data_IF_643463285881
#
_entry.id   IF_643463285881
#
_cell.length_a   1.000
_cell.length_b   1.000
_cell.length_c   1.000
_cell.angle_alpha   90.00
_cell.angle_beta   90.00
_cell.angle_gamma   90.00
#
_symmetry.space_group_name_H-M   'P 1'
#
loop_
_entity.id
_entity.type
_entity.pdbx_description
1 polymer ?
#
# COMPACT_ATOMS: atom_id res chain seq x y z
N UNK A 1 -21.85 0.70 4.38
CA UNK A 1 -21.36 0.21 5.63
C UNK A 1 -21.94 -1.51 5.74
N UNK A 2 -21.08 -2.47 5.98
CA UNK A 2 -21.65 -3.60 6.43
C UNK A 2 -21.07 -3.94 7.89
N UNK A 3 -22.36 -4.67 8.28
CA UNK A 3 -22.49 -5.01 9.79
C UNK A 3 -21.02 -4.70 10.61
N UNK A 4 -21.23 -3.10 10.79
CA UNK A 4 -20.44 -2.68 11.60
C UNK A 4 -21.32 -2.41 12.94
N UNK A 5 -20.16 -3.14 14.10
CA UNK A 5 -20.94 -2.89 15.40
C UNK A 5 -19.69 -2.42 16.53
N UNK A 6 -20.34 -1.57 17.55
CA UNK A 6 -19.75 -1.07 18.04
C UNK A 6 -19.46 -1.70 19.79
N UNK A 7 -18.34 -2.23 20.36
CA UNK A 7 -18.49 -2.71 21.61
C UNK A 7 -17.87 -1.67 22.88
N UNK A 8 -18.86 -1.14 23.59
CA UNK A 8 -18.44 -0.18 24.85
C UNK A 8 -17.92 -1.17 25.84
N UNK A 9 -17.15 -0.83 26.92
CA UNK A 9 -16.58 -1.87 27.92
C UNK A 9 -17.84 -1.86 29.02
N UNK A 10 -17.77 -2.59 29.54
CA UNK A 10 -19.22 -3.00 30.85
C UNK A 10 -19.03 -2.07 31.91
N UNK A 11 -17.52 -1.18 32.56
CA UNK A 11 -17.63 -0.26 33.18
C UNK A 11 -18.58 0.87 32.74
N UNK A 12 -18.27 1.03 31.09
CA UNK A 12 -18.60 2.24 31.02
C UNK A 12 -20.38 2.00 30.71
N UNK A 13 -20.95 1.05 30.57
CA UNK A 13 -22.33 0.52 30.62
C UNK A 13 -23.11 0.86 32.14
N UNK A 14 -22.44 0.25 32.71
CA UNK A 14 -23.21 0.04 34.26
C UNK A 14 -23.29 1.63 34.61
N UNK A 15 -22.66 2.63 34.39
CA UNK A 15 -23.43 4.09 34.93
C UNK A 15 -24.29 4.39 34.36
N UNK A 16 -24.70 3.66 33.16
CA UNK A 16 -26.32 4.02 32.16
C UNK A 16 -27.66 3.10 32.67
N UNK A 17 -28.45 3.86 33.21
CA UNK A 17 -29.88 2.74 33.41
C UNK A 17 -30.57 2.35 31.87
N UNK A 18 -31.26 1.42 32.21
CA UNK A 18 -31.97 0.53 30.97
C UNK A 18 -33.33 1.10 30.11
N UNK A 19 -33.26 2.83 30.89
CA UNK A 19 -34.44 3.69 30.46
C UNK A 19 -33.97 4.58 29.79
N UNK A 20 -32.28 5.01 29.90
CA UNK A 20 -31.35 6.23 29.08
C UNK A 20 -31.48 5.72 27.62
N UNK A 21 -32.11 6.88 26.85
CA UNK A 21 -32.11 6.21 24.89
C UNK A 21 -30.78 6.59 24.46
N UNK A 22 -29.94 7.44 25.17
CA UNK A 22 -28.89 8.20 24.38
C UNK A 22 -27.68 8.34 25.41
N UNK A 23 -27.04 7.01 25.64
CA UNK A 23 -26.17 6.71 26.49
C UNK A 23 -24.56 6.66 26.45
N UNK A 24 -24.38 7.22 24.78
CA UNK A 24 -23.12 7.72 24.25
C UNK A 24 -22.90 7.48 22.79
N UNK A 25 -22.16 8.57 22.36
CA UNK A 25 -22.41 8.97 20.70
C UNK A 25 -21.25 8.33 20.17
N UNK A 26 -21.10 7.87 19.30
CA UNK A 26 -19.79 7.37 18.16
C UNK A 26 -19.93 7.95 17.17
N UNK A 27 -19.37 9.01 16.23
CA UNK A 27 -19.78 9.59 14.82
C UNK A 27 -18.78 8.91 13.71
N UNK A 28 -19.25 8.30 12.86
CA UNK A 28 -18.54 8.14 11.60
C UNK A 28 -18.63 9.45 10.76
N UNK A 29 -17.54 10.23 10.42
CA UNK A 29 -17.33 11.16 9.64
C UNK A 29 -16.22 10.94 8.31
N UNK A 30 -17.02 11.18 7.10
CA UNK A 30 -16.82 11.43 5.97
C UNK A 30 -16.19 12.91 5.50
N UNK A 31 -14.91 13.11 5.01
CA UNK A 31 -14.71 14.16 4.34
C UNK A 31 -13.48 14.12 3.52
N UNK A 32 -13.21 14.93 2.63
CA UNK A 32 -12.23 14.68 1.85
C UNK A 32 -10.88 15.26 2.32
N UNK A 33 -9.78 14.81 1.92
CA UNK A 33 -8.60 15.44 2.58
C UNK A 33 -7.89 16.54 2.69
N UNK A 34 -8.73 17.15 1.68
CA UNK A 34 -8.35 19.02 1.23
C UNK A 34 -9.34 19.15 2.59
N UNK A 35 -10.67 19.18 3.20
CA UNK A 35 -11.08 19.36 4.04
C UNK A 35 -10.92 19.30 5.45
N UNK A 36 -9.53 18.63 5.35
CA UNK A 36 -8.85 18.26 6.38
C UNK A 36 -8.94 19.54 8.10
N UNK A 37 -8.89 20.20 7.41
CA UNK A 37 -8.75 21.72 8.19
C UNK A 37 -9.93 22.18 8.50
N UNK A 38 -11.39 21.85 8.28
CA UNK A 38 -12.38 22.10 8.47
C UNK A 38 -13.12 20.81 9.55
N UNK A 39 -11.74 19.70 9.96
CA UNK A 39 -12.45 18.81 10.92
C UNK A 39 -11.84 19.16 12.01
N UNK A 40 -12.32 19.33 13.47
CA UNK A 40 -11.55 19.97 14.89
C UNK A 40 -11.15 21.37 14.60
N UNK A 41 -10.28 21.45 15.82
CA UNK A 41 -10.03 23.03 16.24
C UNK A 41 -9.12 23.27 17.07
N UNK A 42 -8.55 24.04 17.59
CA UNK A 42 -7.84 24.44 18.55
C UNK A 42 -8.21 26.22 19.30
N UNK A 43 -8.82 26.05 20.73
CA UNK A 43 -9.55 27.08 21.53
C UNK A 43 -8.13 28.02 21.73
N UNK A 44 -6.95 27.58 21.68
CA UNK A 44 -5.64 28.62 22.22
C UNK A 44 -4.30 28.19 21.69
N UNK A 45 -4.74 27.80 19.97
CA UNK A 45 -3.49 27.49 18.81
C UNK A 45 -2.49 26.59 19.78
N UNK A 46 -2.89 25.86 20.69
CA UNK A 46 -1.65 24.19 20.80
C UNK A 46 -2.45 23.10 20.04
N UNK A 47 -2.61 21.72 20.56
CA UNK A 47 -3.12 20.49 20.14
C UNK A 47 -4.72 20.97 19.74
N UNK A 48 -4.76 20.63 18.65
CA UNK A 48 -6.19 20.12 17.99
C UNK A 48 -6.65 18.95 18.40
N UNK A 49 -8.23 19.67 18.62
CA UNK A 49 -8.95 18.45 19.29
C UNK A 49 -10.49 18.36 18.07
N UNK A 50 -10.55 16.65 17.93
CA UNK A 50 -11.28 16.50 17.17
C UNK A 50 -13.19 16.97 17.80
N UNK A 51 -13.13 16.68 19.32
CA UNK A 51 -14.00 16.95 19.91
C UNK A 51 -14.47 18.60 20.23
N UNK A 52 -16.19 19.23 20.42
CA UNK A 52 -16.46 20.12 20.79
C UNK A 52 -16.16 19.92 21.84
N UNK A 53 -15.23 20.92 22.72
CA UNK A 53 -15.02 21.31 24.28
C UNK A 53 -16.35 22.05 24.44
N UNK A 54 -16.17 22.50 25.63
CA UNK A 54 -16.97 23.77 26.32
C UNK A 54 -16.87 25.13 25.71
N UNK A 55 -14.95 25.13 25.80
CA UNK A 55 -14.80 26.36 25.28
C UNK A 55 -14.96 26.55 23.51
N UNK A 56 -14.44 26.10 22.95
CA UNK A 56 -14.80 26.01 21.56
C UNK A 56 -16.47 25.65 20.91
N UNK A 57 -17.26 25.40 22.00
CA UNK A 57 -18.84 25.80 22.08
C UNK A 57 -19.24 27.01 22.25
N UNK A 58 -18.14 28.18 22.27
CA UNK A 58 -18.65 29.18 22.74
C UNK A 58 -17.77 30.38 21.30
N UNK A 59 -17.07 29.77 21.17
CA UNK A 59 -15.84 30.58 19.94
C UNK A 59 -16.26 30.14 18.73
N UNK A 60 -16.79 28.69 18.50
CA UNK A 60 -17.18 27.92 17.19
C UNK A 60 -18.73 28.01 17.09
N UNK A 61 -19.57 27.88 18.35
CA UNK A 61 -21.32 27.60 17.79
C UNK A 61 -20.98 26.19 17.82
N UNK A 62 -20.39 25.43 18.54
CA UNK A 62 -20.43 23.84 17.83
C UNK A 62 -21.46 23.04 19.43
N UNK A 63 -21.99 22.26 19.32
CA UNK A 63 -22.65 21.13 20.17
C UNK A 63 -22.10 20.70 21.23
N UNK A 64 -21.50 20.67 22.18
CA UNK A 64 -20.69 19.86 23.16
C UNK A 64 -20.79 18.30 23.27
N UNK A 65 -20.10 17.50 23.17
CA UNK A 65 -19.87 15.99 22.92
C UNK A 65 -19.92 16.01 21.55
N UNK A 66 -20.57 16.51 20.55
CA UNK A 66 -19.90 16.25 18.66
C UNK A 66 -18.54 16.64 18.53
N UNK A 67 -18.21 15.99 17.41
CA UNK A 67 -17.42 16.46 16.51
C UNK A 67 -17.49 17.62 16.23
N UNK A 68 -16.36 18.40 15.92
CA UNK A 68 -16.31 19.80 15.57
C UNK A 68 -15.95 19.81 14.10
N UNK A 69 -17.10 20.48 13.00
CA UNK A 69 -17.25 20.13 11.66
C UNK A 69 -16.97 21.38 10.82
N UNK A 70 -16.54 22.14 10.18
CA UNK A 70 -16.97 23.50 9.53
C UNK A 70 -17.66 22.74 8.36
N UNK A 71 -18.64 23.29 7.44
CA UNK A 71 -18.98 23.30 6.47
C UNK A 71 -17.93 23.58 5.08
N UNK A 72 -17.62 22.23 4.29
CA UNK A 72 -17.27 22.90 2.93
C UNK A 72 -17.40 24.43 2.57
N UNK A 73 -17.03 25.01 1.57
CA UNK A 73 -17.60 26.50 1.14
C UNK A 73 -18.59 25.84 -0.04
N UNK A 74 -18.50 24.86 -0.95
CA UNK A 74 -19.19 24.34 -1.85
C UNK A 74 -20.51 23.08 -1.48
N UNK A 75 -20.66 23.29 -0.29
CA UNK A 75 -21.89 22.00 0.58
C UNK A 75 -21.65 22.15 1.39
N UNK A 76 -22.86 22.69 2.02
CA UNK A 76 -23.43 22.71 3.62
C UNK A 76 -23.46 21.67 4.46
N UNK A 77 -24.11 20.47 3.60
CA UNK A 77 -24.44 18.83 3.99
C UNK A 77 -22.60 17.90 4.53
N UNK A 78 -21.89 18.69 4.01
CA UNK A 78 -20.40 18.03 3.62
C UNK A 78 -19.37 19.23 4.86
N UNK A 79 -18.82 17.96 5.74
CA UNK A 79 -18.80 17.09 6.01
C UNK A 79 -19.62 15.99 6.29
N UNK A 80 -19.77 14.64 5.93
CA UNK A 80 -21.20 13.56 6.11
C UNK A 80 -20.55 13.11 7.15
N UNK A 81 -21.56 12.89 8.27
CA UNK A 81 -21.42 12.20 9.50
C UNK A 81 -22.67 11.68 10.19
N UNK A 82 -22.51 10.66 10.05
CA UNK A 82 -23.47 9.29 10.87
C UNK A 82 -23.39 9.41 12.64
N UNK A 83 -24.58 9.21 12.63
CA UNK A 83 -24.70 9.48 14.23
C UNK A 83 -25.32 7.99 14.83
N UNK A 84 -24.75 7.39 15.79
CA UNK A 84 -24.46 6.41 16.48
C UNK A 84 -25.14 6.41 17.89
N UNK A 85 -25.57 5.87 18.64
CA UNK A 85 -26.11 6.01 20.08
C UNK A 85 -26.29 4.84 20.69
N UNK A 86 -25.76 4.28 21.71
CA UNK A 86 -26.26 3.51 22.39
C UNK A 86 -27.08 3.60 23.21
N UNK A 87 -28.00 3.03 23.49
CA UNK A 87 -29.10 2.75 24.46
C UNK A 87 -29.21 1.95 26.06
N UNK A 88 -29.17 2.11 26.83
CA UNK A 88 -29.46 1.99 28.10
C UNK A 88 -28.38 1.77 28.72
N UNK A 89 -28.09 0.61 29.19
CA UNK A 89 -26.76 -0.25 29.53
C UNK A 89 -26.31 -1.44 28.50
N UNK A 90 -27.02 -1.32 27.35
CA UNK A 90 -26.58 -2.54 26.06
C UNK A 90 -24.78 -1.68 25.77
N UNK A 91 -24.30 -3.21 25.96
CA UNK A 91 -22.78 -3.29 25.60
C UNK A 91 -22.68 -2.78 23.91
N UNK A 92 -23.18 -3.59 23.27
CA UNK A 92 -23.08 -3.21 21.55
C UNK A 92 -24.31 -2.34 21.16
N UNK A 93 -23.54 -1.74 19.89
CA UNK A 93 -24.62 -0.68 19.04
C UNK A 93 -24.08 -1.10 17.65
N UNK A 94 -25.42 -1.46 16.61
CA UNK A 94 -24.63 -1.25 15.17
C UNK A 94 -25.17 -0.51 14.37
N UNK A 95 -24.10 0.18 13.42
CA UNK A 95 -24.29 1.20 12.70
C UNK A 95 -25.34 0.92 11.56
N UNK A 96 -26.68 1.55 11.58
CA UNK A 96 -27.25 1.73 10.20
C UNK A 96 -26.59 1.88 9.29
N UNK A 97 -26.91 0.48 8.37
CA UNK A 97 -26.05 0.12 6.70
C UNK A 97 -26.84 1.78 5.81
N UNK A 98 -25.94 2.17 5.56
CA UNK A 98 -26.58 2.81 4.64
C UNK A 98 -25.25 2.56 3.65
N UNK A 99 -25.78 3.56 2.53
CA UNK A 99 -24.97 4.04 1.69
C UNK A 99 -24.94 5.73 1.37
N UNK A 100 -23.57 5.89 1.23
CA UNK A 100 -23.18 7.65 1.09
C UNK A 100 -22.88 7.50 -0.26
N UNK A 101 -23.25 7.92 -1.16
CA UNK A 101 -23.13 7.97 -2.68
C UNK A 101 -21.93 9.93 -2.70
N UNK A 102 -20.79 9.18 -3.10
CA UNK A 102 -19.84 10.14 -3.29
C UNK A 102 -20.05 10.98 -4.77
N UNK A 103 -19.60 12.16 -4.95
CA UNK A 103 -20.24 12.98 -6.34
C UNK A 103 -19.04 12.94 -6.87
N UNK A 104 -18.03 13.75 -5.89
CA UNK A 104 -16.82 14.25 -6.31
C UNK A 104 -15.43 13.31 -7.09
N UNK A 105 -14.94 13.77 -7.72
CA UNK A 105 -13.35 12.78 -7.69
C UNK A 105 -12.44 13.14 -6.75
N UNK A 106 -12.11 12.43 -5.52
CA UNK A 106 -11.14 13.27 -4.14
C UNK A 106 -10.30 11.65 -3.31
N UNK A 107 -9.58 12.50 -2.63
CA UNK A 107 -8.87 11.35 -1.69
C UNK A 107 -10.30 11.54 -0.23
N UNK A 108 -11.01 10.11 0.31
CA UNK A 108 -11.75 10.57 1.14
C UNK A 108 -11.07 9.91 2.59
N UNK A 109 -11.18 10.56 3.55
CA UNK A 109 -11.13 9.70 5.29
C UNK A 109 -12.56 9.53 5.96
N UNK A 110 -12.28 8.31 6.59
CA UNK A 110 -13.47 8.44 7.25
C UNK A 110 -12.89 8.05 8.55
N UNK A 111 -13.40 8.74 9.75
CA UNK A 111 -13.14 8.78 10.67
C UNK A 111 -14.11 7.97 11.85
N UNK A 112 -13.81 7.42 12.87
CA UNK A 112 -14.83 7.10 14.19
C UNK A 112 -14.45 7.46 15.46
N UNK A 113 -15.20 8.54 15.46
CA UNK A 113 -14.46 9.36 16.70
C UNK A 113 -15.90 9.51 17.96
N UNK A 114 -15.65 9.42 18.93
CA UNK A 114 -16.36 9.40 19.96
C UNK A 114 -15.53 10.57 21.14
N UNK A 115 -16.77 11.39 21.51
CA UNK A 115 -16.31 12.46 22.39
C UNK A 115 -16.42 12.22 24.07
N UNK A 116 -17.21 11.68 24.43
CA UNK A 116 -17.15 11.15 25.73
C UNK A 116 -16.29 10.17 26.07
N UNK A 117 -15.09 11.09 27.15
CA UNK A 117 -14.25 10.15 28.07
C UNK A 117 -14.51 8.89 28.60
N UNK A 118 -16.10 8.44 28.80
CA UNK A 118 -16.37 6.85 29.21
C UNK A 118 -16.41 6.21 28.18
N UNK A 119 -16.31 6.37 27.48
CA UNK A 119 -16.46 5.27 25.73
C UNK A 119 -15.07 4.87 25.83
N UNK A 120 -13.57 5.51 26.53
CA UNK A 120 -12.60 5.05 26.36
C UNK A 120 -12.03 3.40 26.35
N UNK A 121 -11.67 2.41 25.28
CA UNK A 121 -11.84 1.30 25.38
C UNK A 121 -12.61 0.67 24.58
N UNK A 122 -13.38 1.51 24.02
CA UNK A 122 -14.36 1.18 22.78
C UNK A 122 -13.46 0.20 21.59
N UNK A 123 -14.32 -0.58 21.26
CA UNK A 123 -13.88 -1.61 20.28
C UNK A 123 -14.46 -1.86 19.13
N UNK A 124 -14.02 -2.10 17.72
CA UNK A 124 -14.84 -1.80 16.91
C UNK A 124 -14.77 -2.70 15.63
N UNK A 125 -15.84 -3.54 15.45
CA UNK A 125 -15.78 -4.68 14.31
C UNK A 125 -16.98 -4.43 13.68
N UNK A 126 -16.25 -4.91 11.77
CA UNK A 126 -17.03 -4.64 10.93
C UNK A 126 -16.55 -3.92 9.79
N UNK A 127 -17.01 -3.74 8.59
CA UNK A 127 -16.18 -3.91 7.28
C UNK A 127 -17.04 -2.46 6.98
N UNK A 128 -15.84 -1.59 6.04
CA UNK A 128 -16.12 -0.62 5.03
C UNK A 128 -15.76 -0.80 4.06
N UNK A 129 -16.73 -0.82 3.16
CA UNK A 129 -16.47 -0.88 1.50
C UNK A 129 -16.63 0.48 0.73
N UNK A 130 -15.62 0.39 -0.26
CA UNK A 130 -15.60 1.76 -1.10
C UNK A 130 -15.14 1.06 -2.05
N UNK A 131 -16.54 1.74 -3.15
CA UNK A 131 -16.41 1.34 -4.19
C UNK A 131 -16.29 2.51 -5.47
N UNK A 132 -15.47 2.42 -6.33
CA UNK A 132 -15.50 3.52 -7.43
C UNK A 132 -16.67 3.18 -8.58
N UNK A 133 -17.16 3.90 -9.32
CA UNK A 133 -17.22 3.53 -10.69
C UNK A 133 -17.13 2.46 -11.75
N UNK A 134 -15.73 2.16 -11.93
CA UNK A 134 -14.74 1.19 -11.96
C UNK A 134 -14.60 0.00 -11.82
N UNK A 135 -14.98 -0.37 -10.32
CA UNK A 135 -14.97 -1.41 -9.88
C UNK A 135 -14.38 -0.83 -7.97
N UNK A 136 -13.95 -1.80 -7.21
CA UNK A 136 -13.21 -1.63 -5.92
C UNK A 136 -12.19 -1.56 -6.42
N UNK A 137 -10.92 -0.84 -7.31
CA UNK A 137 -10.21 -0.51 -6.87
C UNK A 137 -9.81 1.04 -6.57
N UNK A 138 -8.83 1.19 -5.74
CA UNK A 138 -8.54 2.61 -5.15
C UNK A 138 -8.25 3.73 -6.56
N UNK A 139 -8.62 4.73 -6.33
CA UNK A 139 -8.31 5.71 -7.68
C UNK A 139 -6.90 5.59 -7.59
N UNK A 140 -5.59 5.90 -6.27
CA UNK A 140 -4.63 6.08 -6.58
C UNK A 140 -3.62 4.43 -7.25
N UNK A 141 -4.69 3.37 -7.60
CA UNK A 141 -3.85 2.32 -7.85
C UNK A 141 -4.81 2.19 -9.39
N UNK A 142 -5.65 2.33 -10.00
CA UNK A 142 -6.31 2.38 -11.01
C UNK A 142 -5.57 2.83 -12.55
N UNK A 143 -4.91 3.88 -12.48
CA UNK A 143 -3.86 4.25 -13.39
C UNK A 143 -2.58 3.07 -13.57
N UNK A 144 -2.20 1.99 -12.92
CA UNK A 144 -1.43 1.22 -12.33
C UNK A 144 -1.83 -0.13 -13.49
N UNK A 145 -3.09 -0.55 -13.52
CA UNK A 145 -3.90 -1.82 -14.25
C UNK A 145 -3.93 -1.67 -15.62
N UNK A 146 -3.79 -0.36 -15.99
CA UNK A 146 -3.47 -0.14 -17.49
C UNK A 146 -2.04 -0.31 -17.87
N UNK A 147 -1.26 0.24 -16.82
CA UNK A 147 0.20 0.22 -17.30
C UNK A 147 0.73 -0.93 -17.25
N UNK A 148 0.09 -1.51 -16.38
CA UNK A 148 1.01 -3.40 -16.66
C UNK A 148 0.37 -3.94 -17.69
N UNK A 149 -1.22 -3.70 -18.50
CA UNK A 149 -1.36 -4.22 -19.87
C UNK A 149 -0.33 -3.62 -20.71
N UNK A 150 0.14 -2.37 -20.98
CA UNK A 150 1.32 -2.06 -21.58
C UNK A 150 2.24 -2.44 -21.85
N UNK A 151 2.98 -2.67 -20.61
CA UNK A 151 4.16 -2.91 -20.42
C UNK A 151 3.95 -4.68 -20.52
N UNK A 152 3.39 -5.67 -20.40
CA UNK A 152 2.58 -6.94 -20.11
C UNK A 152 2.86 -6.72 -21.83
N UNK A 153 2.52 -5.81 -22.47
CA UNK A 153 2.60 -5.81 -24.48
C UNK A 153 3.74 -6.18 -25.25
N UNK A 154 4.50 -4.46 -24.33
CA UNK A 154 6.26 -4.32 -24.52
C UNK A 154 6.46 -5.56 -24.55
N UNK A 155 6.49 -6.45 -23.06
CA UNK A 155 7.86 -7.26 -23.04
C UNK A 155 7.27 -8.64 -23.78
N UNK A 156 5.82 -8.75 -24.64
CA UNK A 156 5.48 -9.56 -25.28
C UNK A 156 6.31 -9.32 -26.71
N UNK A 157 6.18 -8.20 -27.15
CA UNK A 157 7.25 -7.60 -28.64
C UNK A 157 8.20 -7.98 -28.42
N UNK A 158 8.78 -7.94 -26.93
CA UNK A 158 10.52 -7.72 -26.91
C UNK A 158 10.76 -8.64 -26.97
N UNK A 159 10.06 -9.83 -26.13
CA UNK A 159 9.98 -11.63 -26.54
C UNK A 159 10.24 -12.46 -27.80
N UNK A 160 9.20 -11.62 -28.79
CA UNK A 160 8.82 -12.29 -29.82
C UNK A 160 10.17 -11.80 -30.73
N UNK A 161 10.74 -10.68 -30.65
CA UNK A 161 11.67 -10.04 -31.29
C UNK A 161 12.51 -10.89 -30.85
N UNK A 162 12.75 -10.85 -29.94
CA UNK A 162 14.29 -11.61 -29.25
C UNK A 162 14.29 -13.46 -29.22
N UNK A 163 13.33 -13.53 -29.47
CA UNK A 163 13.16 -15.51 -29.97
C UNK A 163 13.22 -15.60 -31.42
N UNK A 164 13.02 -14.55 -32.20
CA UNK A 164 12.90 -14.84 -33.34
C UNK A 164 14.85 -14.51 -34.01
N UNK A 165 15.24 -13.98 -33.46
CA UNK A 165 16.57 -13.27 -33.22
C UNK A 165 17.59 -14.95 -32.57
N UNK A 166 16.93 -15.02 -31.09
CA UNK A 166 17.62 -16.47 -30.76
C UNK A 166 17.57 -17.44 -31.68
N UNK A 167 16.49 -18.25 -32.15
CA UNK A 167 16.43 -19.62 -33.11
C UNK A 167 17.03 -18.90 -34.50
N UNK A 168 17.19 -17.81 -35.19
CA UNK A 168 18.28 -17.50 -36.46
C UNK A 168 19.40 -17.43 -35.51
N UNK A 169 20.20 -17.56 -34.61
CA UNK A 169 21.42 -17.50 -34.49
C UNK A 169 21.78 -18.96 -33.29
N UNK A 170 20.87 -19.83 -33.19
CA UNK A 170 20.85 -20.78 -32.25
C UNK A 170 22.24 -21.40 -31.77
N UNK A 171 22.88 -21.61 -33.27
CA UNK A 171 24.39 -22.65 -33.06
C UNK A 171 25.66 -21.38 -32.48
N UNK A 172 25.14 -20.36 -32.41
CA UNK A 172 26.55 -19.61 -31.60
C UNK A 172 26.17 -18.84 -30.12
N UNK A 173 25.03 -19.66 -30.04
CA UNK A 173 24.85 -19.20 -28.21
C UNK A 173 25.47 -19.17 -27.13
N UNK A 174 25.89 -17.96 -26.31
CA UNK A 174 26.64 -17.61 -25.54
C UNK A 174 25.37 -17.86 -23.92
N UNK A 175 26.31 -18.61 -22.52
CA UNK A 175 25.21 -18.59 -21.59
C UNK A 175 24.56 -17.41 -21.25
N UNK A 176 24.93 -16.11 -21.29
CA UNK A 176 24.40 -14.58 -21.12
C UNK A 176 23.15 -14.84 -21.62
N UNK A 177 23.20 -15.14 -23.22
CA UNK A 177 21.71 -14.86 -23.50
C UNK A 177 20.68 -15.80 -23.11
N UNK A 178 21.46 -16.99 -22.57
CA UNK A 178 20.10 -17.59 -22.11
C UNK A 178 19.84 -16.51 -20.62
N UNK A 179 20.38 -16.74 -19.85
CA UNK A 179 20.31 -15.53 -18.65
C UNK A 179 19.40 -14.23 -19.76
N UNK A 180 20.05 -13.58 -20.10
CA UNK A 180 18.62 -12.23 -20.72
C UNK A 180 17.18 -12.60 -21.21
N UNK A 181 17.29 -14.52 -21.52
CA UNK A 181 16.26 -14.74 -22.43
C UNK A 181 15.25 -15.41 -20.74
N UNK A 182 15.63 -15.76 -20.09
CA UNK A 182 14.79 -15.72 -18.35
C UNK A 182 14.42 -14.33 -17.78
N UNK A 183 15.20 -13.33 -18.07
CA UNK A 183 14.93 -11.91 -17.25
C UNK A 183 13.87 -11.51 -18.48
N UNK A 184 13.59 -11.73 -19.64
CA UNK A 184 12.49 -10.81 -20.60
C UNK A 184 11.47 -12.35 -20.05
N UNK A 185 11.34 -13.37 -20.10
CA UNK A 185 10.25 -14.56 -19.66
C UNK A 185 9.70 -13.77 -18.16
N UNK A 186 10.56 -13.78 -17.39
CA UNK A 186 9.85 -13.49 -16.08
C UNK A 186 9.82 -11.94 -16.27
N UNK A 187 10.23 -10.68 -16.53
CA UNK A 187 9.35 -9.93 -17.06
C UNK A 187 8.28 -9.80 -17.52
N UNK A 188 7.78 -10.69 -18.55
CA UNK A 188 6.24 -10.91 -19.34
C UNK A 188 5.47 -11.73 -17.88
N UNK A 189 5.51 -12.73 -17.68
CA UNK A 189 5.67 -12.48 -16.11
C UNK A 189 5.04 -12.10 -15.09
N UNK A 190 6.09 -11.42 -14.57
CA UNK A 190 5.43 -10.25 -13.54
C UNK A 190 4.82 -9.61 -13.83
N UNK A 191 4.66 -8.79 -15.00
CA UNK A 191 3.60 -7.82 -15.76
C UNK A 191 1.96 -8.35 -15.74
N UNK A 192 2.39 -9.51 -16.48
CA UNK A 192 0.94 -9.94 -16.74
C UNK A 192 0.31 -10.50 -15.55
N UNK A 193 1.02 -11.08 -14.73
CA UNK A 193 0.82 -11.76 -13.17
C UNK A 193 0.28 -10.13 -12.33
N UNK A 194 0.95 -8.77 -12.09
CA UNK A 194 0.49 -7.80 -11.64
C UNK A 194 -0.70 -6.85 -12.20
N UNK A 195 -0.86 -7.68 -13.68
CA UNK A 195 -2.56 -7.15 -14.17
C UNK A 195 -3.45 -7.75 -13.72
N UNK A 196 -3.27 -9.16 -13.75
CA UNK A 196 -4.51 -10.52 -13.16
C UNK A 196 -4.81 -9.73 -11.85
N UNK A 197 -3.76 -9.59 -10.55
CA UNK A 197 -3.61 -9.59 -9.32
C UNK A 197 -4.48 -7.93 -9.07
N UNK A 198 -4.02 -6.93 -10.21
CA UNK A 198 -5.25 -5.48 -9.90
C UNK A 198 -6.33 -5.65 -10.49
N UNK A 199 -6.76 -6.49 -11.75
CA UNK A 199 -8.23 -7.15 -12.50
C UNK A 199 -9.12 -7.89 -11.25
N UNK A 200 -8.46 -8.76 -10.61
CA UNK A 200 -8.90 -9.61 -9.74
C UNK A 200 -9.31 -8.69 -8.55
N UNK A 201 -8.33 -7.86 -7.78
CA UNK A 201 -8.62 -7.22 -6.88
C UNK A 201 -9.42 -6.27 -7.22
N UNK A 202 -9.69 -5.40 -8.82
CA UNK A 202 -11.14 -4.70 -9.44
C UNK A 202 -12.11 -5.42 -9.46
N UNK A 203 -12.67 -6.30 -8.95
CA UNK A 203 -13.71 -7.41 -9.25
C UNK A 203 -14.02 -7.60 -7.84
N UNK A 204 -13.42 -8.28 -6.93
CA UNK A 204 -13.45 -9.10 -5.61
C UNK A 204 -13.25 -7.94 -4.46
N UNK A 205 -12.92 -6.47 -4.75
CA UNK A 205 -11.92 -6.05 -3.76
C UNK A 205 -11.82 -6.14 -2.26
N UNK A 206 -10.61 -7.73 -2.83
CA UNK A 206 -9.99 -8.23 -1.71
C UNK A 206 -8.49 -8.54 -2.39
N UNK A 207 -7.58 -8.76 -1.60
CA UNK A 207 -6.36 -8.86 -2.35
C UNK A 207 -5.85 -10.39 -1.44
N UNK A 208 -5.97 -11.06 -2.09
CA UNK A 208 -5.47 -12.61 -1.65
C UNK A 208 -3.98 -12.65 -1.17
N UNK A 209 -3.92 -12.98 0.39
CA UNK A 209 -1.90 -12.87 0.36
C UNK A 209 -1.74 -14.04 -0.15
N UNK A 210 -1.84 -15.19 -0.64
CA UNK A 210 -1.19 -15.93 -0.92
C UNK A 210 -0.69 -15.77 -2.51
N UNK A 211 -1.43 -15.39 -3.19
CA UNK A 211 -1.18 -14.87 -4.33
C UNK A 211 -0.48 -13.81 -5.09
N UNK A 212 -1.14 -12.66 -4.11
CA UNK A 212 0.01 -11.57 -3.88
C UNK A 212 1.46 -11.60 -3.82
N UNK A 213 1.84 -12.63 -2.32
CA UNK A 213 3.13 -12.91 -2.27
C UNK A 213 3.81 -13.84 -3.34
N UNK A 214 3.16 -14.75 -4.23
CA UNK A 214 3.92 -15.66 -5.23
C UNK A 214 4.01 -14.60 -6.93
N UNK A 215 2.87 -13.26 -7.17
CA UNK A 215 3.33 -12.35 -7.63
C UNK A 215 4.57 -11.44 -7.56
N UNK A 216 4.70 -11.07 -6.05
CA UNK A 216 5.96 -10.23 -5.86
C UNK A 216 7.43 -11.34 -5.65
N UNK A 217 7.43 -12.25 -5.36
CA UNK A 217 8.39 -13.27 -5.24
C UNK A 217 8.79 -13.68 -6.78
N UNK A 218 8.11 -13.41 -7.61
CA UNK A 218 8.91 -13.38 -8.97
C UNK A 218 9.38 -12.05 -9.31
N UNK A 219 8.62 -10.95 -8.73
CA UNK A 219 8.92 -9.79 -9.15
C UNK A 219 10.59 -9.88 -8.39
N UNK A 220 10.38 -10.10 -7.18
CA UNK A 220 12.02 -10.13 -6.83
C UNK A 220 13.18 -11.14 -7.42
N UNK A 221 12.54 -12.20 -7.83
CA UNK A 221 13.52 -13.10 -8.11
C UNK A 221 13.81 -12.33 -9.97
N UNK A 222 12.94 -11.76 -10.00
CA UNK A 222 13.43 -11.24 -11.58
C UNK A 222 14.55 -9.97 -11.42
N UNK A 223 13.73 -8.70 -10.18
CA UNK A 223 14.70 -7.58 -9.86
C UNK A 223 16.27 -8.33 -9.59
N UNK A 224 16.36 -9.64 -9.09
CA UNK A 224 17.85 -10.02 -8.44
C UNK A 224 18.61 -10.55 -9.82
N UNK A 225 17.84 -11.22 -10.38
CA UNK A 225 18.56 -12.56 -11.48
C UNK A 225 19.00 -11.36 -12.50
N UNK A 226 17.94 -9.96 -12.69
CA UNK A 226 18.63 -8.74 -13.66
C UNK A 226 19.67 -7.83 -13.30
N UNK A 227 20.13 -7.72 -12.15
CA UNK A 227 21.08 -7.07 -11.08
C UNK A 227 22.08 -7.93 -11.01
N UNK A 228 22.63 -9.46 -10.78
CA UNK A 228 23.56 -10.03 -11.21
C UNK A 228 23.98 -9.67 -12.53
N UNK A 229 22.98 -10.68 -13.47
CA UNK A 229 23.32 -10.02 -14.74
C UNK A 229 24.38 -8.91 -14.99
N UNK A 230 23.48 -7.98 -14.61
CA UNK A 230 24.32 -6.29 -15.54
C UNK A 230 26.16 -6.54 -14.41
N UNK A 231 26.19 -6.88 -13.23
CA UNK A 231 27.22 -7.02 -12.69
C UNK A 231 27.96 -7.66 -12.93
N UNK A 232 27.41 -8.99 -13.34
CA UNK A 232 28.40 -10.07 -14.05
C UNK A 232 28.65 -9.58 -15.75
N UNK A 233 28.20 -9.04 -16.02
CA UNK A 233 28.57 -8.38 -17.93
C UNK A 233 29.20 -7.48 -17.31
N UNK A 234 29.20 -6.39 -16.77
CA UNK A 234 30.61 -5.50 -16.15
C UNK A 234 31.66 -6.00 -15.64
N UNK A 235 31.82 -6.77 -15.20
CA UNK A 235 33.06 -7.62 -14.36
C UNK A 235 33.71 -8.78 -15.93
N UNK A 236 32.78 -8.27 -16.85
CA UNK A 236 33.51 -8.98 -18.21
C UNK A 236 33.43 -10.38 -18.73
N UNK A 237 32.52 -10.78 -17.84
CA UNK A 237 32.06 -12.04 -18.35
C UNK A 237 31.55 -12.75 -19.48
N UNK A 238 31.95 -13.30 -20.19
CA UNK A 238 31.64 -13.94 -21.38
C UNK A 238 32.34 -13.05 -22.67
N UNK A 239 32.82 -11.95 -22.26
CA UNK A 239 33.61 -10.61 -23.48
C UNK A 239 34.96 -11.23 -23.07
N UNK A 240 35.24 -10.84 -21.78
CA UNK A 240 36.93 -10.67 -21.51
C UNK A 240 37.24 -11.76 -20.69
N UNK A 241 36.59 -12.40 -19.95
CA UNK A 241 36.75 -13.63 -19.21
C UNK A 241 35.81 -14.95 -18.94
N UNK A 242 36.63 -15.93 -19.37
CA UNK A 242 35.55 -17.36 -19.67
C UNK A 242 35.14 -17.72 -18.09
N UNK A 243 35.56 -17.49 -17.31
CA UNK A 243 34.84 -18.01 -15.83
C UNK A 243 34.96 -16.34 -14.86
N UNK A 244 34.07 -16.35 -13.82
CA UNK A 244 34.32 -15.44 -13.04
C UNK A 244 35.32 -16.29 -11.67
N UNK A 245 35.91 -17.55 -11.79
CA UNK A 245 36.72 -18.09 -10.83
C UNK A 245 35.84 -17.92 -9.37
N UNK A 246 36.43 -17.97 -8.58
CA UNK A 246 36.34 -17.47 -7.04
C UNK A 246 35.74 -16.02 -6.85
N UNK A 247 35.01 -15.31 -7.54
CA UNK A 247 34.28 -14.13 -7.41
C UNK A 247 32.80 -14.46 -7.45
N UNK A 248 32.93 -15.80 -8.33
CA UNK A 248 31.29 -15.91 -8.63
C UNK A 248 30.59 -16.42 -7.32
N UNK A 249 31.12 -16.98 -6.30
CA UNK A 249 30.72 -17.22 -5.02
C UNK A 249 30.22 -16.04 -4.00
N UNK A 250 30.95 -14.92 -3.77
CA UNK A 250 31.18 -13.60 -4.05
C UNK A 250 29.24 -13.06 -4.02
N UNK A 251 29.75 -12.85 -5.87
CA UNK A 251 28.38 -12.59 -6.44
C UNK A 251 27.21 -13.01 -6.10
N UNK A 252 27.18 -14.69 -5.67
CA UNK A 252 25.97 -15.53 -5.45
C UNK A 252 25.20 -15.11 -3.68
N UNK A 253 26.03 -15.06 -3.10
CA UNK A 253 26.02 -14.52 -1.51
C UNK A 253 25.44 -13.09 -2.23
N UNK A 254 25.97 -11.95 -2.65
CA UNK A 254 25.11 -10.91 -2.91
C UNK A 254 23.96 -10.99 -3.29
N UNK A 255 23.49 -11.76 -3.85
CA UNK A 255 22.45 -11.95 -4.84
C UNK A 255 21.24 -12.40 -3.98
N UNK A 256 21.71 -13.08 -3.30
CA UNK A 256 20.82 -13.90 -2.44
C UNK A 256 20.84 -13.45 -1.50
N UNK A 257 21.45 -11.78 -0.25
CA UNK A 257 21.37 -11.21 0.68
C UNK A 257 20.42 -9.98 -0.44
N UNK A 258 20.30 -9.52 -1.75
CA UNK A 258 19.31 -8.79 -2.18
C UNK A 258 18.36 -9.12 -2.54
N UNK A 259 17.83 -10.67 -2.72
CA UNK A 259 16.63 -11.27 -3.00
C UNK A 259 15.76 -11.22 -1.91
N UNK A 260 16.88 -11.53 -0.24
CA UNK A 260 15.73 -11.57 0.43
C UNK A 260 15.21 -10.06 1.21
N UNK A 261 16.49 -9.41 0.88
CA UNK A 261 15.83 -8.16 1.35
C UNK A 261 15.03 -7.43 0.63
N UNK A 262 15.27 -7.81 -1.11
CA UNK A 262 13.98 -7.19 -1.33
C UNK A 262 12.63 -8.07 -1.46
N UNK A 263 12.54 -9.51 -1.15
CA UNK A 263 11.15 -10.06 -0.64
C UNK A 263 10.73 -9.66 0.54
N UNK A 264 11.27 -9.51 0.98
CA UNK A 264 11.19 -8.93 2.86
C UNK A 264 10.19 -7.79 2.51
N UNK A 265 10.66 -7.12 1.86
CA UNK A 265 10.42 -5.38 1.66
C UNK A 265 8.87 -5.48 0.74
N UNK A 266 8.79 -6.12 -0.16
CA UNK A 266 7.55 -6.63 -1.69
C UNK A 266 6.41 -7.23 -0.66
N UNK A 267 7.00 -8.19 0.13
CA UNK A 267 5.41 -8.47 0.75
C UNK A 267 4.79 -7.50 1.41
N UNK A 268 5.79 -7.20 2.86
CA UNK A 268 5.70 -6.12 3.57
C UNK A 268 4.94 -5.16 2.80
N UNK A 269 5.30 -4.36 2.19
CA UNK A 269 4.54 -3.46 1.49
C UNK A 269 3.27 -4.03 0.70
N UNK A 270 3.17 -5.16 -0.40
CA UNK A 270 1.77 -5.83 -0.79
C UNK A 270 0.39 -6.43 -0.09
N UNK A 271 1.24 -7.11 1.02
CA UNK A 271 0.60 -8.05 1.90
C UNK A 271 0.27 -7.41 3.71
N UNK A 272 1.59 -6.62 4.13
CA UNK A 272 1.44 -5.76 5.24
C UNK A 272 0.50 -4.68 5.27
N UNK A 273 -0.54 -4.84 4.61
CA UNK A 273 -1.33 -3.21 4.43
C UNK A 273 -2.67 -3.28 5.56
N UNK A 274 -2.53 -4.64 6.46
CA UNK A 274 -4.07 -5.06 7.28
C UNK A 274 -3.31 -4.98 8.80
N UNK A 275 -2.11 -4.68 9.55
CA UNK A 275 -1.60 -4.80 10.58
C UNK A 275 -0.55 -3.55 10.57
N UNK A 276 -0.86 -2.42 11.35
CA UNK A 276 -0.39 -1.44 11.86
C UNK A 276 1.56 -1.47 11.80
N UNK A 277 2.04 -1.81 10.55
CA UNK A 277 3.51 -1.75 10.56
C UNK A 277 3.52 0.32 10.91
N UNK A 278 4.06 0.12 11.93
CA UNK A 278 4.27 1.63 12.35
C UNK A 278 5.66 1.78 11.14
N UNK A 279 5.07 3.45 10.82
CA UNK A 279 6.24 4.05 9.96
C UNK A 279 7.84 3.66 9.78
N UNK A 280 7.80 3.66 11.62
CA UNK A 280 9.41 3.22 11.56
C UNK A 280 9.76 1.67 11.14
N UNK A 281 9.01 0.71 11.33
CA UNK A 281 9.08 0.04 11.07
C UNK A 281 9.35 -0.83 9.28
N UNK A 282 8.69 0.19 8.52
CA UNK A 282 8.71 0.23 7.31
C UNK A 282 9.95 1.33 6.88
N UNK A 283 10.39 2.15 7.33
CA UNK A 283 11.90 2.92 6.93
C UNK A 283 13.11 1.93 7.47
N UNK A 284 12.76 1.03 8.52
CA UNK A 284 13.96 0.02 8.74
C UNK A 284 14.07 -1.05 7.91
N UNK A 285 12.89 -1.63 6.49
CA UNK A 285 12.69 -2.35 5.44
C UNK A 285 13.74 -1.74 4.36
N UNK A 286 13.11 -0.63 4.39
CA UNK A 286 13.20 0.47 3.30
C UNK A 286 15.17 0.66 3.30
N UNK A 287 15.70 1.02 4.08
CA UNK A 287 16.83 1.84 4.23
C UNK A 287 17.71 0.72 3.83
N UNK A 288 17.88 -0.86 4.98
CA UNK A 288 18.73 -1.82 4.19
C UNK A 288 18.65 -2.10 2.71
N UNK A 289 17.78 -1.89 1.88
CA UNK A 289 17.70 -2.29 1.12
C UNK A 289 18.14 -0.94 -0.37
N UNK A 290 17.60 0.12 0.19
CA UNK A 290 18.30 0.83 -1.30
C UNK A 290 19.93 1.18 -0.36
N UNK A 291 20.33 0.80 0.31
CA UNK A 291 22.10 0.74 0.45
C UNK A 291 22.15 -0.58 0.20
N UNK A 292 21.77 -1.32 -0.54
CA UNK A 292 22.07 -2.91 -1.02
C UNK A 292 22.03 -2.25 -2.37
N UNK A 293 21.12 -1.80 -2.80
CA UNK A 293 20.85 -1.02 -4.41
C UNK A 293 22.15 0.12 -4.80
N UNK A 294 22.84 0.71 -3.78
CA UNK A 294 23.65 2.01 -3.90
C UNK A 294 24.75 1.11 -4.19
N UNK A 295 25.18 0.21 -2.89
CA UNK A 295 26.43 -0.57 -3.32
C UNK A 295 26.51 -1.39 -4.22
N UNK A 296 25.62 -2.28 -5.07
CA UNK A 296 25.52 -2.68 -6.32
C UNK A 296 25.46 -1.83 -7.41
N UNK A 297 25.13 -0.71 -7.73
CA UNK A 297 25.20 0.30 -8.67
C UNK A 297 26.77 0.43 -8.38
N UNK A 298 27.55 1.10 -7.50
CA UNK A 298 28.99 1.45 -7.38
C UNK A 298 29.61 0.19 -7.95
N UNK A 299 29.67 -0.90 -7.48
CA UNK A 299 30.18 -1.91 -7.70
C UNK A 299 30.60 -2.35 -9.06
N UNK A 300 29.17 -1.97 -9.82
CA UNK A 300 28.89 -2.78 -11.39
C UNK A 300 29.46 -1.23 -12.35
N UNK A 301 29.49 -0.03 -11.90
CA UNK A 301 30.14 1.02 -12.40
C UNK A 301 31.84 0.87 -12.34
N UNK A 302 32.24 0.29 -10.54
CA UNK A 302 33.71 0.77 -10.61
C UNK A 302 34.10 -0.57 -11.64
N UNK A 303 33.47 -2.30 -11.87
CA UNK A 303 33.92 -3.44 -12.85
C UNK A 303 33.97 -2.57 -14.20
N UNK A 304 32.76 -1.97 -14.56
CA UNK A 304 32.43 -1.17 -15.72
C UNK A 304 34.21 -0.40 -16.32
N UNK A 305 34.45 0.30 -15.35
CA UNK A 305 35.35 0.95 -15.63
C UNK A 305 36.32 0.29 -15.90
N UNK A 306 37.02 -0.36 -14.85
CA UNK A 306 38.13 -1.65 -14.98
C UNK A 306 38.06 -2.53 -16.41
N UNK A 307 36.85 -2.87 -16.61
CA UNK A 307 36.98 -3.87 -17.87
C UNK A 307 37.31 -2.67 -18.68
N UNK A 308 36.43 -2.00 -19.06
CA UNK A 308 36.80 -0.75 -20.78
C UNK A 308 38.47 -0.25 -20.58
N UNK A 309 38.75 0.26 -19.18
CA UNK A 309 40.52 0.09 -19.12
C UNK A 309 41.34 -0.70 -19.38
N UNK A 310 40.71 -1.79 -19.62
CA UNK A 310 41.53 -3.05 -20.41
C UNK A 310 41.31 -3.82 -21.75
N UNK A 311 40.12 -2.95 -22.38
CA UNK A 311 40.20 -3.18 -23.51
C UNK A 311 40.46 -2.19 -24.49
N UNK A 312 41.34 -0.90 -23.64
CA UNK A 312 41.47 -0.02 -24.50
C UNK A 312 43.13 -0.14 -24.41
#
# INVERSE_FOLDING_TARGET
FENITFWRTAEAASYYTSMEHSTGLVQAIIFEASDRDNIGGSAYGGQRSLCCTADLAKLEGCRQGEVLRRPSSGDINWPYVLNTQFSGDDLSVDLVPEEVPITKTGMYNLFFIFCDPRLKGLTMSGKTVWRNPTGYLPGRMASLMTFYIFMSLAYLLLGLIWFSQYVRFWREILQLQNCITLVIVLGLFEMTLWYFEYANFNTTGVRPVGITAWVVTIGAIRKTVSRILILCVSMGYGVVRPTLGGLTSKVLLLGFTYFLANELLDISENVGSINDISGKARLFLVLPDAFLDAFLILWIFTSLSKTLEKLQ
#
